data_IF_109153099576
#
_entry.id   IF_109153099576
#
_cell.length_a   1.000
_cell.length_b   1.000
_cell.length_c   1.000
_cell.angle_alpha   90.00
_cell.angle_beta   90.00
_cell.angle_gamma   90.00
#
_symmetry.space_group_name_H-M   'P 1'
#
loop_
_entity.id
_entity.type
_entity.pdbx_description
1 polymer ?
#
# COMPACT_ATOMS: atom_id res chain seq x y z
N UNK A 1 10.76 -25.37 -49.04
CA UNK A 1 11.13 -24.84 -47.51
C UNK A 1 12.32 -24.41 -46.90
N UNK A 2 13.03 -24.56 -47.51
CA UNK A 2 14.51 -23.25 -46.85
C UNK A 2 13.88 -21.69 -46.74
N UNK A 3 13.58 -21.29 -47.93
CA UNK A 3 12.88 -19.98 -48.59
C UNK A 3 12.00 -19.86 -47.35
N UNK A 4 11.37 -20.43 -47.20
CA UNK A 4 10.11 -19.77 -46.35
C UNK A 4 10.49 -20.07 -44.58
N UNK A 5 11.44 -20.64 -44.57
CA UNK A 5 11.81 -20.78 -43.28
C UNK A 5 12.80 -19.87 -42.91
N UNK A 6 13.49 -19.04 -44.09
CA UNK A 6 14.38 -18.02 -44.06
C UNK A 6 13.44 -16.29 -43.95
N UNK A 7 11.99 -16.42 -44.66
CA UNK A 7 11.28 -15.53 -44.38
C UNK A 7 10.60 -15.14 -43.17
N UNK A 8 10.35 -16.54 -42.54
CA UNK A 8 9.98 -16.56 -41.20
C UNK A 8 10.92 -16.00 -40.05
N UNK A 9 12.22 -16.58 -40.41
CA UNK A 9 13.06 -16.29 -39.53
C UNK A 9 13.17 -14.49 -39.55
N UNK A 10 13.14 -13.99 -40.89
CA UNK A 10 13.46 -12.51 -40.94
C UNK A 10 11.80 -11.99 -40.38
N UNK A 11 11.15 -12.38 -40.64
CA UNK A 11 9.49 -12.15 -39.64
C UNK A 11 9.62 -11.92 -38.81
N UNK A 12 10.27 -12.99 -38.08
CA UNK A 12 10.28 -13.04 -36.44
C UNK A 12 11.13 -12.05 -35.74
N UNK A 13 12.42 -12.16 -36.83
CA UNK A 13 13.23 -10.96 -36.15
C UNK A 13 12.81 -9.62 -36.30
N UNK A 14 12.06 -9.16 -37.00
CA UNK A 14 11.59 -7.62 -37.27
C UNK A 14 10.16 -7.74 -36.37
N UNK A 15 9.20 -8.26 -36.04
CA UNK A 15 8.88 -8.60 -34.88
C UNK A 15 9.34 -8.25 -33.45
N UNK A 16 10.40 -8.90 -33.30
CA UNK A 16 11.39 -8.59 -31.89
C UNK A 16 12.01 -7.42 -31.97
N UNK A 17 12.41 -7.19 -33.43
CA UNK A 17 12.85 -5.69 -32.50
C UNK A 17 12.07 -4.41 -32.58
N UNK A 18 10.93 -4.85 -33.58
CA UNK A 18 9.82 -3.59 -33.37
C UNK A 18 8.81 -3.66 -31.52
N UNK A 19 9.03 -4.91 -30.86
CA UNK A 19 8.50 -5.41 -29.70
C UNK A 19 9.49 -4.43 -28.78
N UNK A 20 10.83 -4.74 -29.04
CA UNK A 20 11.88 -3.81 -28.43
C UNK A 20 11.92 -2.67 -28.53
N UNK A 21 11.63 -2.07 -29.67
CA UNK A 21 11.28 -0.39 -29.46
C UNK A 21 9.89 0.10 -28.91
N UNK A 22 8.74 -0.66 -29.24
CA UNK A 22 8.01 -0.50 -28.01
C UNK A 22 8.02 -0.82 -26.75
N UNK A 23 9.13 -1.62 -26.33
CA UNK A 23 9.07 -1.56 -24.62
C UNK A 23 10.35 -0.89 -24.15
N UNK A 24 11.18 -0.26 -25.13
CA UNK A 24 11.93 1.05 -25.03
C UNK A 24 11.04 2.45 -25.07
N UNK A 25 10.30 2.43 -25.80
CA UNK A 25 8.99 3.37 -25.65
C UNK A 25 8.71 3.71 -24.22
N UNK A 26 8.02 2.66 -24.01
CA UNK A 26 6.99 2.26 -22.94
C UNK A 26 7.74 2.67 -21.84
N UNK A 27 9.16 2.16 -21.64
CA UNK A 27 10.45 2.84 -20.59
C UNK A 27 10.07 4.12 -20.60
N UNK A 28 10.09 5.26 -21.64
CA UNK A 28 10.53 6.54 -21.94
C UNK A 28 9.24 7.05 -21.23
N UNK A 29 8.54 6.44 -21.59
CA UNK A 29 7.07 7.23 -21.02
C UNK A 29 6.55 6.87 -19.80
N UNK A 30 7.18 6.07 -19.50
CA UNK A 30 6.46 5.50 -17.77
C UNK A 30 8.06 5.00 -17.28
N UNK A 31 9.17 5.75 -16.82
CA UNK A 31 10.28 4.89 -16.27
C UNK A 31 10.11 4.13 -14.81
N UNK A 32 10.63 2.97 -15.08
CA UNK A 32 11.06 2.18 -13.91
C UNK A 32 11.34 2.61 -12.51
N UNK A 33 12.16 3.19 -12.58
CA UNK A 33 13.75 3.81 -11.67
C UNK A 33 12.69 5.18 -11.23
N UNK A 34 11.95 5.86 -11.66
CA UNK A 34 11.23 7.17 -10.88
C UNK A 34 9.75 6.54 -9.72
N UNK A 35 9.48 5.58 -9.89
CA UNK A 35 8.52 4.73 -9.32
C UNK A 35 8.36 5.22 -7.95
N UNK A 36 9.30 5.20 -6.69
CA UNK A 36 9.43 5.82 -5.49
C UNK A 36 8.88 7.23 -5.63
N UNK A 37 9.31 8.21 -6.18
CA UNK A 37 9.07 9.59 -6.47
C UNK A 37 7.32 9.59 -6.82
N UNK A 38 7.47 9.13 -7.97
CA UNK A 38 5.91 9.15 -8.35
C UNK A 38 4.53 8.58 -7.71
N UNK A 39 4.57 7.57 -6.49
CA UNK A 39 3.88 7.14 -6.25
C UNK A 39 3.17 8.03 -5.14
N UNK A 40 3.76 9.02 -5.08
CA UNK A 40 2.36 10.59 -4.23
C UNK A 40 1.37 10.42 -5.00
N UNK A 41 0.18 9.82 -4.26
CA UNK A 41 -0.40 9.53 -4.78
C UNK A 41 -1.60 10.62 -5.57
N UNK A 42 -1.33 12.11 -5.04
CA UNK A 42 -1.96 13.13 -6.22
C UNK A 42 -1.69 13.24 -7.20
N UNK A 43 -0.36 12.41 -7.79
CA UNK A 43 0.25 13.55 -8.86
C UNK A 43 0.58 12.33 -10.05
N UNK A 44 -0.17 10.60 -9.97
CA UNK A 44 0.02 9.80 -10.85
C UNK A 44 -0.85 9.14 -11.73
N UNK A 45 -1.20 10.43 -12.33
CA UNK A 45 -2.64 9.42 -12.63
C UNK A 45 -2.38 8.45 -13.31
N UNK A 46 -1.13 8.74 -14.54
CA UNK A 46 -0.76 6.98 -14.69
C UNK A 46 -0.31 6.09 -14.95
N UNK A 47 -0.10 6.10 -13.34
CA UNK A 47 0.69 5.11 -12.46
C UNK A 47 -0.39 3.79 -12.46
N UNK A 48 0.37 3.34 -13.50
CA UNK A 48 0.16 1.54 -13.88
C UNK A 48 0.40 0.85 -12.20
N UNK A 49 1.00 1.33 -11.57
CA UNK A 49 2.12 1.05 -10.50
C UNK A 49 1.67 2.01 -8.93
N UNK A 50 -0.10 1.89 -9.26
CA UNK A 50 -0.70 2.60 -7.76
C UNK A 50 -0.97 1.18 -7.33
N UNK A 51 -1.13 0.14 -7.90
CA UNK A 51 -1.64 -1.36 -7.90
C UNK A 51 -0.54 -1.68 -7.34
N UNK A 52 -0.96 -2.04 -5.92
CA UNK A 52 0.58 -1.91 -5.15
C UNK A 52 0.93 -3.65 -5.24
N UNK A 53 0.89 -4.42 -5.48
CA UNK A 53 1.01 -5.84 -6.50
C UNK A 53 2.25 -5.47 -7.04
N UNK A 54 1.38 -4.43 -8.31
CA UNK A 54 2.37 -4.14 -9.67
C UNK A 54 3.55 -3.46 -9.17
N UNK A 55 3.60 -2.42 -8.64
CA UNK A 55 4.73 -1.80 -7.49
C UNK A 55 5.45 -2.55 -6.84
N UNK A 56 5.35 -3.61 -6.28
CA UNK A 56 6.30 -4.51 -5.22
C UNK A 56 7.17 -5.12 -6.47
N UNK A 57 6.67 -5.77 -7.70
CA UNK A 57 7.37 -6.17 -8.26
C UNK A 57 8.44 -5.52 -9.08
N UNK A 58 7.68 -4.16 -9.62
CA UNK A 58 8.57 -3.58 -10.32
C UNK A 58 9.73 -2.79 -9.62
N UNK A 59 9.10 -2.51 -8.26
CA UNK A 59 10.29 -1.91 -7.47
C UNK A 59 11.27 -2.95 -6.58
N UNK A 60 11.52 -4.28 -7.16
CA UNK A 60 11.58 -5.33 -6.69
C UNK A 60 13.04 -5.09 -6.21
N UNK A 61 14.32 -4.43 -7.37
CA UNK A 61 15.39 -4.03 -7.43
C UNK A 61 15.64 -3.07 -6.14
N UNK A 62 15.13 -2.24 -6.02
CA UNK A 62 14.55 -1.28 -4.88
C UNK A 62 14.88 -2.19 -3.45
N UNK A 63 13.86 -2.82 -3.17
CA UNK A 63 13.09 -3.28 -2.28
C UNK A 63 14.03 -4.21 -1.59
N UNK A 64 14.84 -5.26 -3.17
CA UNK A 64 16.17 -6.33 -2.33
C UNK A 64 17.32 -5.78 -2.28
N UNK A 65 17.16 -4.65 -1.81
CA UNK A 65 18.49 -4.34 -1.23
C UNK A 65 19.08 -4.78 0.03
N UNK A 66 20.64 -4.10 0.58
CA UNK A 66 20.39 -4.06 1.84
C UNK A 66 20.93 -2.68 2.75
N UNK A 67 20.52 -1.91 2.05
CA UNK A 67 19.89 -0.52 2.96
C UNK A 67 18.50 -0.33 3.77
N UNK A 68 18.64 0.29 4.88
CA UNK A 68 17.56 0.03 5.95
C UNK A 68 16.15 1.10 5.17
N UNK A 69 15.08 0.42 5.63
CA UNK A 69 13.64 0.64 4.68
C UNK A 69 12.81 0.98 5.92
N UNK A 70 12.05 2.40 5.45
CA UNK A 70 10.58 2.26 5.77
C UNK A 70 9.86 1.77 4.59
N UNK A 71 8.82 0.53 5.04
CA UNK A 71 7.80 0.19 4.84
C UNK A 71 6.34 0.63 5.36
N UNK A 72 5.55 1.23 4.12
CA UNK A 72 4.38 1.83 5.15
C UNK A 72 3.37 0.73 4.47
N UNK A 73 2.87 -0.01 5.44
CA UNK A 73 1.50 -0.57 5.24
C UNK A 73 0.12 -0.38 5.76
N UNK A 74 -0.89 -0.17 5.19
CA UNK A 74 -2.34 0.26 5.74
C UNK A 74 -2.80 0.53 4.64
N UNK A 75 -4.58 1.16 5.20
CA UNK A 75 -5.34 1.62 4.28
C UNK A 75 -5.35 2.55 3.43
N UNK A 76 -6.22 3.45 2.94
CA UNK A 76 -6.20 4.35 2.59
C UNK A 76 -5.67 5.70 3.30
N UNK A 77 -5.99 5.66 4.52
CA UNK A 77 -5.82 6.62 5.35
C UNK A 77 -4.39 6.89 5.73
N UNK A 78 -3.75 5.55 5.59
CA UNK A 78 -2.15 5.26 5.85
C UNK A 78 -1.67 5.78 4.76
N UNK A 79 -1.85 5.59 3.48
CA UNK A 79 -1.37 5.99 1.98
C UNK A 79 -1.87 7.78 1.63
N UNK A 80 -2.79 8.35 2.36
CA UNK A 80 -3.14 9.50 2.25
C UNK A 80 -2.42 10.77 3.54
N UNK A 81 -2.45 9.91 4.52
CA UNK A 81 -1.98 10.61 5.77
C UNK A 81 -0.01 10.47 5.45
N UNK A 82 0.58 9.64 5.21
CA UNK A 82 1.89 9.48 5.28
C UNK A 82 2.17 9.35 3.84
N UNK A 83 2.69 11.09 3.51
CA UNK A 83 3.24 11.01 2.24
C UNK A 83 4.35 10.49 2.12
N UNK A 84 4.84 9.66 0.86
CA UNK A 84 6.45 8.82 0.79
C UNK A 84 7.22 10.13 0.45
N UNK A 85 7.18 11.19 -0.01
CA UNK A 85 7.74 12.53 -0.18
C UNK A 85 8.26 13.13 0.99
N UNK A 86 7.15 13.44 2.15
CA UNK A 86 7.53 14.24 3.06
C UNK A 86 8.31 13.32 4.33
N UNK A 87 7.52 12.16 4.36
CA UNK A 87 8.46 11.35 5.57
C UNK A 87 9.67 10.70 4.84
N UNK A 88 9.90 10.47 3.74
CA UNK A 88 11.52 10.60 2.85
C UNK A 88 12.57 11.61 3.26
N UNK A 89 12.10 12.85 2.74
CA UNK A 89 12.25 13.96 3.49
C UNK A 89 13.32 14.18 5.10
N UNK A 90 12.07 13.75 5.76
CA UNK A 90 12.46 13.77 7.40
C UNK A 90 13.40 12.11 7.84
N UNK A 91 13.69 11.43 7.02
CA UNK A 91 14.40 10.51 6.74
C UNK A 91 15.44 9.88 5.49
N UNK A 92 16.30 11.09 5.28
CA UNK A 92 16.60 11.24 4.58
C UNK A 92 17.95 9.20 4.10
N UNK A 93 18.56 9.18 5.53
CA UNK A 93 19.46 8.19 5.47
C UNK A 93 18.34 6.97 5.16
N UNK A 94 17.19 6.79 4.98
CA UNK A 94 16.41 5.50 4.85
C UNK A 94 15.84 5.24 3.51
N UNK A 95 15.31 4.37 3.08
CA UNK A 95 14.55 4.20 1.84
C UNK A 95 13.17 4.24 2.23
N UNK A 96 12.08 5.16 1.66
CA UNK A 96 10.72 4.63 2.27
C UNK A 96 9.76 4.58 0.91
N UNK A 97 8.86 3.28 1.81
CA UNK A 97 8.18 2.53 0.30
C UNK A 97 6.79 2.94 1.04
N UNK A 98 5.97 3.85 0.46
CA UNK A 98 4.36 3.69 0.67
C UNK A 98 3.75 2.30 -0.03
N UNK A 99 3.61 1.30 0.09
CA UNK A 99 2.35 0.16 0.03
C UNK A 99 0.99 0.09 0.50
N UNK A 100 0.94 1.30 0.92
CA UNK A 100 -0.33 1.08 1.36
C UNK A 100 -1.90 0.92 0.26
N UNK A 101 -2.60 -0.20 0.48
CA UNK A 101 -3.47 -0.17 -0.23
C UNK A 101 -5.01 0.77 0.05
N UNK A 102 -5.58 1.59 -0.78
CA UNK A 102 -7.00 1.84 -0.33
C UNK A 102 -7.86 0.88 0.21
N UNK A 103 -8.48 0.71 1.22
CA UNK A 103 -9.38 0.09 1.57
C UNK A 103 -8.90 -1.28 2.10
N UNK A 104 -7.66 -1.38 1.98
CA UNK A 104 -7.33 -2.68 2.59
C UNK A 104 -7.77 -3.22 3.84
N UNK A 105 -8.05 -4.51 4.06
CA UNK A 105 -8.14 -5.52 5.60
C UNK A 105 -6.86 -5.45 5.99
N UNK A 106 -6.74 -6.38 7.00
CA UNK A 106 -5.62 -6.75 7.60
C UNK A 106 -5.15 -7.78 7.12
N UNK A 107 -5.91 -8.58 6.34
CA UNK A 107 -5.36 -9.75 5.54
C UNK A 107 -4.73 -9.49 3.75
N UNK A 108 -5.14 -8.11 3.76
CA UNK A 108 -4.39 -7.91 2.42
C UNK A 108 -3.09 -6.82 3.06
N UNK A 109 -3.02 -6.02 4.10
CA UNK A 109 -1.66 -6.06 4.72
C UNK A 109 -1.12 -7.25 5.03
N UNK A 110 -1.64 -8.04 4.88
CA UNK A 110 -0.53 -9.22 5.09
C UNK A 110 0.29 -9.91 3.61
N UNK A 111 -1.26 -9.72 2.72
CA UNK A 111 -0.59 -10.02 1.96
C UNK A 111 0.85 -9.34 0.97
N UNK A 112 0.72 -8.13 1.32
CA UNK A 112 1.56 -7.06 0.91
C UNK A 112 2.81 -7.35 1.65
N UNK A 113 3.01 -7.86 3.05
CA UNK A 113 3.71 -7.92 3.49
C UNK A 113 4.72 -9.28 3.31
N UNK A 114 3.69 -10.03 2.71
CA UNK A 114 4.29 -11.69 1.95
C UNK A 114 4.70 -11.57 0.73
N UNK A 115 4.08 -10.30 -0.19
CA UNK A 115 4.94 -9.84 -1.59
C UNK A 115 5.72 -8.74 -1.32
N UNK A 116 6.18 -7.97 -0.75
CA UNK A 116 7.78 -7.66 -0.11
C UNK A 116 8.33 -8.75 0.29
N UNK A 117 8.01 -9.62 1.18
CA UNK A 117 8.70 -10.78 1.51
C UNK A 117 9.22 -11.80 -0.08
N UNK A 118 8.11 -11.96 -0.73
CA UNK A 118 9.18 -13.14 -2.13
C UNK A 118 9.62 -12.15 -2.85
N UNK A 119 9.93 -11.16 -3.44
CA UNK A 119 10.72 -10.42 -3.85
C UNK A 119 11.93 -10.27 -3.03
N UNK A 120 12.15 -10.48 -1.92
CA UNK A 120 13.73 -9.70 -1.05
C UNK A 120 14.28 -11.14 -0.77
N UNK A 121 15.69 -11.34 -0.38
CA UNK A 121 16.83 -12.15 0.21
C UNK A 121 16.60 -11.98 1.18
N UNK A 122 16.49 -13.62 2.11
CA UNK A 122 16.48 -12.91 3.59
C UNK A 122 17.14 -12.17 4.33
N UNK A 123 18.45 -11.58 3.72
CA UNK A 123 19.31 -10.72 3.86
C UNK A 123 18.41 -9.32 4.25
N UNK A 124 17.96 -9.07 3.14
CA UNK A 124 17.32 -7.96 2.90
C UNK A 124 16.31 -7.59 3.66
N UNK A 125 15.60 -8.93 3.79
CA UNK A 125 14.45 -8.54 4.89
C UNK A 125 14.64 -7.92 6.27
N UNK A 126 15.85 -8.39 7.02
CA UNK A 126 16.69 -7.78 7.89
C UNK A 126 16.58 -6.50 7.74
N UNK A 127 16.78 -5.24 7.18
CA UNK A 127 16.90 -4.02 7.22
C UNK A 127 15.53 -3.61 6.52
N UNK A 128 14.20 -4.25 6.75
CA UNK A 128 13.14 -3.55 7.13
C UNK A 128 12.27 -3.09 8.45
N UNK A 129 11.71 -1.45 8.23
CA UNK A 129 11.20 -1.94 9.08
C UNK A 129 9.47 -1.21 8.86
N UNK A 130 8.60 -2.26 8.90
CA UNK A 130 7.42 -2.22 8.95
C UNK A 130 6.53 -1.17 9.67
N UNK A 131 5.82 -0.04 9.01
CA UNK A 131 4.49 0.92 9.77
C UNK A 131 3.78 0.41 9.18
N UNK A 132 2.57 -0.48 10.14
CA UNK A 132 1.20 -0.70 10.17
C UNK A 132 0.63 0.51 10.60
N UNK A 133 -0.59 1.29 9.78
CA UNK A 133 -1.22 2.18 9.83
C UNK A 133 -2.58 1.56 10.20
N UNK A 134 -3.03 1.34 11.75
CA UNK A 134 -3.98 0.89 12.07
C UNK A 134 -4.92 1.50 12.34
N UNK A 135 -6.55 1.13 12.35
CA UNK A 135 -7.77 1.84 12.76
C UNK A 135 -8.64 0.76 12.49
N UNK A 136 -9.74 0.91 13.01
CA UNK A 136 -11.23 0.07 13.17
C UNK A 136 -10.94 -0.94 11.91
N UNK A 137 -11.55 -0.24 11.23
CA UNK A 137 -11.63 -0.66 9.62
C UNK A 137 -11.22 -1.83 9.08
N UNK A 138 -9.80 -1.75 9.41
CA UNK A 138 -9.22 -2.59 9.10
C UNK A 138 -8.89 -4.18 9.61
N UNK A 139 -9.37 -4.25 10.77
CA UNK A 139 -9.86 -4.99 11.47
C UNK A 139 -11.47 -5.53 11.55
N UNK A 140 -12.27 -4.53 10.84
CA UNK A 140 -13.08 -4.78 10.40
C UNK A 140 -13.72 -6.13 9.19
N UNK A 141 -14.98 -7.13 9.74
CA UNK A 141 -14.59 -8.06 8.80
C UNK A 141 -14.67 -8.28 7.50
N UNK A 142 -14.14 -9.07 6.59
CA UNK A 142 -13.61 -8.87 5.30
C UNK A 142 -14.31 -9.16 4.36
N UNK A 143 -16.41 -9.15 5.00
CA UNK A 143 -17.22 -9.35 3.89
C UNK A 143 -17.36 -8.37 2.39
N UNK A 144 -16.54 -7.22 2.60
CA UNK A 144 -17.75 -5.98 1.69
C UNK A 144 -16.47 -5.31 1.21
N UNK A 145 -15.32 -5.10 0.50
CA UNK A 145 -14.93 -4.84 -0.18
C UNK A 145 -14.44 -5.55 -1.57
N UNK A 146 -14.25 -6.62 -1.29
CA UNK A 146 -13.34 -7.71 -2.19
C UNK A 146 -14.28 -8.67 -2.89
N UNK A 147 -15.74 -8.66 -2.59
CA UNK A 147 -16.68 -9.58 -2.96
C UNK A 147 -17.60 -8.72 -3.74
N UNK A 148 -17.21 -9.15 -5.35
CA UNK A 148 -17.95 -9.25 -6.62
C UNK A 148 -18.24 -10.42 -6.78
N UNK A 149 -19.62 -10.65 -7.33
CA UNK A 149 -20.18 -11.70 -7.54
C UNK A 149 -19.46 -12.69 -8.95
N UNK A 150 -18.99 -11.73 -9.56
CA UNK A 150 -17.74 -12.32 -10.46
C UNK A 150 -16.39 -12.79 -9.94
N UNK A 151 -16.10 -12.68 -8.76
CA UNK A 151 -14.58 -13.32 -8.18
C UNK A 151 -14.74 -14.84 -7.64
N UNK A 152 -13.98 -15.41 -7.54
CA UNK A 152 -13.61 -16.43 -6.77
C UNK A 152 -13.88 -16.68 -5.71
N UNK A 153 -15.10 -17.02 -4.94
CA UNK A 153 -15.05 -17.00 -2.75
C UNK A 153 -13.54 -16.99 -2.52
N UNK A 154 -13.27 -15.92 -1.59
CA UNK A 154 -11.83 -15.73 -0.90
C UNK A 154 -10.58 -15.29 -1.85
N UNK A 155 -10.94 -14.72 -2.89
CA UNK A 155 -10.07 -14.01 -3.39
C UNK A 155 -10.09 -12.82 -2.70
N UNK A 156 -9.09 -12.01 -2.66
CA UNK A 156 -8.63 -10.47 -3.03
C UNK A 156 -8.64 -9.77 -3.81
N UNK A 157 -8.65 -8.78 -3.93
CA UNK A 157 -8.31 -7.44 -5.47
C UNK A 157 -6.38 -7.72 -5.67
N UNK A 158 -5.72 -8.12 -4.21
CA UNK A 158 -4.45 -7.92 -4.61
C UNK A 158 -4.24 -9.84 -5.43
N UNK A 159 -4.87 -10.87 -5.17
CA UNK A 159 -4.64 -12.20 -5.09
C UNK A 159 -5.35 -12.00 -7.07
N UNK A 160 -6.13 -11.40 -7.60
CA UNK A 160 -7.09 -10.58 -8.78
C UNK A 160 -5.93 -10.06 -9.68
N UNK A 161 -5.03 -9.38 -9.25
CA UNK A 161 -3.99 -7.97 -9.55
C UNK A 161 -2.92 -9.04 -10.11
N UNK A 162 -2.68 -10.27 -9.31
CA UNK A 162 -1.42 -11.30 -9.54
C UNK A 162 -2.16 -12.49 -10.08
N UNK A 163 -3.23 -12.52 -10.67
CA UNK A 163 -3.95 -13.78 -11.63
C UNK A 163 -3.68 -13.01 -13.06
N UNK A 164 -3.82 -11.59 -12.93
CA UNK A 164 -4.39 -11.01 -14.42
C UNK A 164 -2.97 -10.52 -15.04
N UNK A 165 -1.95 -10.77 -14.93
CA UNK A 165 -0.93 -11.18 -15.84
C UNK A 165 -0.59 -12.47 -16.15
N UNK A 166 -0.48 -13.68 -15.76
CA UNK A 166 -0.44 -14.86 -15.89
C UNK A 166 0.70 -15.25 -15.34
N UNK A 167 1.35 -14.04 -14.35
CA UNK A 167 2.69 -14.19 -13.08
C UNK A 167 2.19 -15.16 -12.17
N UNK A 168 1.18 -15.29 -11.87
CA UNK A 168 0.68 -16.33 -10.53
C UNK A 168 -0.58 -17.26 -10.92
N UNK A 169 -0.74 -17.85 -10.68
CA UNK A 169 -1.87 -19.20 -10.85
C UNK A 169 -2.61 -19.29 -9.05
N UNK A 170 -3.47 -19.44 -9.57
CA UNK A 170 -4.44 -19.69 -8.03
C UNK A 170 -4.07 -21.36 -7.79
N UNK A 171 -3.45 -20.98 -6.26
CA UNK A 171 -3.70 -22.58 -5.59
C UNK A 171 -4.47 -22.98 -4.10
N UNK A 172 -4.52 -23.54 -3.56
CA UNK A 172 -5.70 -23.48 -2.45
C UNK A 172 -5.24 -22.66 -1.54
N UNK A 173 -4.01 -22.01 -1.35
CA UNK A 173 -3.56 -21.16 0.09
C UNK A 173 -3.25 -19.58 -1.10
N UNK A 174 -3.88 -19.38 -2.03
CA UNK A 174 -3.88 -17.73 -2.77
C UNK A 174 -2.91 -17.80 -4.03
N UNK A 175 -2.22 -16.91 -4.17
CA UNK A 175 -1.84 -16.49 -5.59
C UNK A 175 -0.56 -17.48 -5.57
N UNK A 176 -0.01 -18.20 -6.07
CA UNK A 176 1.40 -19.02 -6.06
C UNK A 176 2.49 -18.46 -7.67
N UNK A 177 3.29 -17.59 -7.39
CA UNK A 177 4.28 -17.71 -8.53
C UNK A 177 4.34 -18.19 -9.60
N UNK A 178 4.38 -18.40 -10.89
CA UNK A 178 4.19 -19.29 -11.77
C UNK A 178 6.26 -19.20 -12.82
N UNK A 179 6.59 -18.26 -11.92
CA UNK A 179 7.93 -18.29 -12.11
C UNK A 179 8.90 -17.97 -11.01
N UNK A 180 9.73 -18.75 -10.87
CA UNK A 180 10.70 -17.97 -9.51
C UNK A 180 10.95 -16.70 -9.58
N UNK A 181 11.22 -15.43 -8.60
CA UNK A 181 11.08 -14.41 -8.19
C UNK A 181 11.96 -13.24 -8.85
N UNK A 182 13.36 -14.38 -9.34
CA UNK A 182 14.46 -13.91 -10.02
C UNK A 182 13.77 -13.40 -11.63
N UNK A 183 12.94 -14.38 -12.52
CA UNK A 183 12.58 -14.10 -13.72
C UNK A 183 11.11 -13.05 -13.60
N UNK A 184 10.40 -12.92 -12.43
CA UNK A 184 9.59 -12.06 -12.56
C UNK A 184 9.45 -10.71 -13.38
N UNK A 185 10.77 -10.18 -12.94
CA UNK A 185 11.10 -8.59 -13.27
C UNK A 185 11.37 -8.97 -14.74
N UNK A 186 12.07 -9.87 -15.47
CA UNK A 186 12.03 -9.58 -16.69
C UNK A 186 10.86 -10.29 -17.45
N UNK A 187 9.54 -10.67 -17.00
CA UNK A 187 8.78 -11.04 -17.55
C UNK A 187 7.79 -9.08 -17.50
N UNK A 188 7.66 -8.64 -16.03
CA UNK A 188 7.35 -7.52 -16.21
C UNK A 188 7.69 -7.13 -17.79
N UNK A 189 9.41 -6.60 -17.34
CA UNK A 189 9.93 -5.96 -18.47
C UNK A 189 9.38 -6.31 -19.75
N UNK A 190 9.08 -7.40 -20.23
CA UNK A 190 8.50 -7.88 -21.28
C UNK A 190 7.49 -7.77 -21.89
N UNK A 191 6.38 -7.35 -20.39
CA UNK A 191 4.59 -6.84 -20.67
C UNK A 191 4.75 -5.81 -20.32
N UNK A 192 5.91 -4.44 -20.08
CA UNK A 192 5.45 -3.39 -19.97
C UNK A 192 4.74 -2.56 -21.31
N UNK A 193 5.00 -2.49 -22.43
CA UNK A 193 4.19 -1.92 -23.16
C UNK A 193 2.51 -2.21 -22.92
N UNK A 194 1.98 -3.23 -22.73
CA UNK A 194 0.77 -4.21 -22.79
C UNK A 194 -0.02 -3.33 -21.14
N UNK A 195 1.01 -2.89 -19.98
CA UNK A 195 0.88 -2.53 -18.81
C UNK A 195 0.78 -1.08 -18.99
N UNK A 196 1.57 -0.33 -19.75
CA UNK A 196 1.13 0.74 -20.17
C UNK A 196 -0.02 1.30 -20.82
N UNK A 197 -0.52 0.19 -21.93
CA UNK A 197 -1.22 0.33 -22.56
C UNK A 197 -2.94 0.41 -21.37
N UNK A 198 -2.65 -0.49 -20.62
CA UNK A 198 -3.22 -1.04 -19.87
C UNK A 198 -4.42 -0.06 -19.06
N UNK A 199 -3.18 0.53 -18.61
CA UNK A 199 -3.50 1.68 -17.61
C UNK A 199 -3.91 2.62 -18.68
N UNK A 200 -3.60 3.24 -19.20
CA UNK A 200 -4.11 4.64 -20.20
C UNK A 200 -5.62 4.40 -20.54
N UNK A 201 -5.88 3.47 -21.01
CA UNK A 201 -7.51 2.64 -21.03
C UNK A 201 -8.24 3.14 -20.04
N UNK A 202 -7.70 2.15 -18.88
CA UNK A 202 -8.71 2.35 -17.85
C UNK A 202 -8.36 3.92 -17.49
N UNK A 203 -7.12 4.61 -17.57
CA UNK A 203 -7.57 5.96 -16.97
C UNK A 203 -8.34 7.23 -17.69
N UNK A 204 -8.29 6.88 -19.38
CA UNK A 204 -9.22 6.71 -20.32
C UNK A 204 -10.48 6.84 -20.19
N UNK A 205 -11.28 5.43 -19.76
CA UNK A 205 -12.40 5.18 -19.53
C UNK A 205 -12.85 5.68 -18.27
N UNK A 206 -11.98 6.21 -17.15
CA UNK A 206 -12.61 6.93 -16.01
C UNK A 206 -12.77 7.97 -16.27
N UNK A 207 -11.97 8.56 -16.74
CA UNK A 207 -11.64 9.99 -17.29
C UNK A 207 -13.09 10.21 -18.16
N UNK A 208 -13.68 9.39 -19.14
CA UNK A 208 -14.93 9.99 -20.10
C UNK A 208 -16.17 9.39 -18.95
N UNK A 209 -16.07 8.60 -18.08
CA UNK A 209 -17.01 8.27 -17.35
C UNK A 209 -17.63 9.61 -16.22
N UNK A 210 -16.09 9.87 -15.79
CA UNK A 210 -16.25 10.83 -15.05
C UNK A 210 -16.92 12.19 -15.30
N UNK A 211 -16.69 13.07 -16.77
CA UNK A 211 -17.24 13.69 -17.68
C UNK A 211 -18.51 13.54 -18.09
N UNK A 212 -19.41 12.48 -18.27
CA UNK A 212 -20.23 11.99 -18.74
C UNK A 212 -20.91 12.19 -17.34
N UNK A 213 -20.80 11.20 -16.28
CA UNK A 213 -21.38 12.19 -15.04
C UNK A 213 -21.72 12.92 -14.23
N UNK A 214 -20.71 14.22 -15.15
CA UNK A 214 -20.70 15.26 -14.99
C UNK A 214 -20.29 15.66 -13.33
N UNK A 215 -19.28 14.74 -13.25
CA UNK A 215 -18.51 14.98 -11.97
C UNK A 215 -17.58 16.10 -11.66
N UNK A 216 -17.19 16.55 -10.69
CA UNK A 216 -15.76 17.84 -10.95
C UNK A 216 -14.59 16.99 -11.05
N UNK A 217 -13.92 18.12 -11.53
CA UNK A 217 -11.96 17.35 -11.24
C UNK A 217 -12.16 17.03 -10.14
N UNK A 218 -10.81 16.56 -10.15
CA UNK A 218 -10.22 15.77 -8.98
C UNK A 218 -10.43 17.52 -8.19
N UNK A 219 -10.50 17.37 -6.76
CA UNK A 219 -10.42 18.46 -5.91
C UNK A 219 -9.12 18.16 -5.47
N UNK A 220 -8.40 20.01 -5.76
CA UNK A 220 -7.66 20.34 -5.34
C UNK A 220 -6.84 20.21 -3.76
N UNK A 221 -5.94 19.78 -3.36
CA UNK A 221 -5.26 19.87 -1.94
C UNK A 221 -6.17 21.00 -0.89
N UNK A 222 -6.25 22.74 -2.11
CA UNK A 222 -7.01 23.83 -1.01
C UNK A 222 -7.97 23.48 -0.91
N UNK A 223 -8.99 23.09 -1.83
CA UNK A 223 -10.60 22.37 -2.14
C UNK A 223 -10.58 21.46 -0.60
N UNK A 224 -9.36 20.64 -1.02
CA UNK A 224 -9.80 19.42 0.05
C UNK A 224 -9.38 19.56 1.76
N UNK A 225 -8.77 21.12 2.11
CA UNK A 225 -8.41 21.65 3.24
C UNK A 225 -9.66 22.65 3.60
N UNK A 226 -10.17 22.98 2.87
CA UNK A 226 -11.26 23.63 3.02
C UNK A 226 -12.74 22.94 3.35
N UNK A 227 -12.83 22.01 3.12
CA UNK A 227 -14.02 20.56 3.43
C UNK A 227 -14.43 20.86 4.85
N UNK A 228 -15.67 21.34 4.78
CA UNK A 228 -16.57 21.07 6.37
C UNK A 228 -17.45 20.47 6.05
N UNK A 229 -17.65 19.04 6.83
CA UNK A 229 -18.68 18.19 6.77
C UNK A 229 -19.78 18.79 7.55
N UNK A 230 -20.63 18.97 7.43
CA UNK A 230 -22.16 18.81 7.36
C UNK A 230 -23.08 17.74 8.08
N UNK A 231 -23.45 17.54 9.48
CA UNK A 231 -24.29 16.54 10.24
C UNK A 231 -24.83 15.65 9.04
N UNK A 232 -25.65 16.13 8.49
CA UNK A 232 -26.15 14.99 7.50
C UNK A 232 -25.10 14.19 6.42
N UNK A 233 -24.43 14.79 6.34
CA UNK A 233 -22.80 14.26 5.98
C UNK A 233 -22.56 13.14 6.59
N UNK A 234 -22.12 13.57 7.75
CA UNK A 234 -21.68 12.80 8.91
C UNK A 234 -22.33 11.58 8.84
N UNK A 235 -23.88 11.38 9.43
CA UNK A 235 -24.75 10.71 9.05
C UNK A 235 -24.89 9.42 8.35
N UNK A 236 -24.32 10.42 6.59
CA UNK A 236 -24.71 9.35 5.72
C UNK A 236 -23.57 8.60 5.65
N UNK A 237 -22.02 8.85 6.37
CA UNK A 237 -20.46 8.18 6.37
C UNK A 237 -20.90 7.23 7.36
N UNK A 238 -21.45 7.15 8.10
CA UNK A 238 -21.96 6.68 9.95
C UNK A 238 -22.51 5.28 9.14
N UNK A 239 -23.66 5.87 8.45
CA UNK A 239 -24.69 4.89 7.73
C UNK A 239 -23.97 3.94 7.29
N UNK A 240 -23.63 4.50 6.03
CA UNK A 240 -22.35 3.55 5.03
C UNK A 240 -21.09 2.58 5.78
N UNK A 241 -20.74 3.07 6.48
CA UNK A 241 -19.88 2.29 7.36
C UNK A 241 -20.67 1.53 8.09
N UNK A 242 -21.56 1.54 8.45
CA UNK A 242 -22.56 0.41 9.51
C UNK A 242 -22.78 -0.55 8.65
N UNK A 243 -22.98 -0.24 6.99
CA UNK A 243 -23.79 -0.66 6.15
C UNK A 243 -22.18 -1.60 5.65
N UNK A 244 -21.25 -1.42 5.26
CA UNK A 244 -20.43 -1.77 4.89
C UNK A 244 -19.68 -2.37 5.72
N UNK A 245 -19.36 -2.78 7.25
CA UNK A 245 -19.34 -3.58 8.15
C UNK A 245 -20.47 -5.04 8.22
N UNK A 246 -21.49 -4.82 7.71
CA UNK A 246 -22.25 -6.01 7.67
C UNK A 246 -23.30 -6.03 9.16
N UNK A 247 -23.48 -5.04 9.27
CA UNK A 247 -24.11 -4.28 10.71
C UNK A 247 -23.33 -5.58 12.11
N UNK A 248 -22.16 -5.16 11.58
CA UNK A 248 -21.37 -5.86 13.16
C UNK A 248 -21.21 -4.82 14.12
N UNK A 249 -21.37 -5.65 15.06
CA UNK A 249 -21.81 -4.87 16.54
C UNK A 249 -20.23 -5.22 17.40
N UNK A 250 -19.48 -6.41 16.83
CA UNK A 250 -18.08 -6.56 17.82
C UNK A 250 -16.85 -6.57 16.07
N UNK A 251 -15.88 -6.87 16.49
CA UNK A 251 -14.77 -6.90 15.73
C UNK A 251 -14.20 -8.43 16.16
N UNK A 252 -14.35 -9.13 15.51
CA UNK A 252 -14.13 -10.74 15.84
C UNK A 252 -12.36 -10.89 16.19
N UNK A 253 -11.76 -11.92 16.86
CA UNK A 253 -10.35 -11.95 17.08
C UNK A 253 -9.64 -12.12 15.91
N UNK A 254 -9.64 -13.02 15.26
CA UNK A 254 -9.04 -13.78 14.66
C UNK A 254 -8.44 -12.33 13.61
N UNK A 255 -8.68 -11.42 13.39
CA UNK A 255 -8.11 -10.14 12.31
C UNK A 255 -6.83 -9.60 13.59
N UNK A 256 -7.23 -9.46 14.82
CA UNK A 256 -5.62 -9.12 15.84
C UNK A 256 -4.93 -10.14 16.19
N UNK A 257 -5.10 -11.62 16.08
CA UNK A 257 -4.75 -12.61 15.96
C UNK A 257 -3.88 -12.42 14.57
N UNK A 258 -4.60 -12.02 13.51
CA UNK A 258 -3.60 -12.05 12.15
C UNK A 258 -2.36 -10.92 12.07
N UNK A 259 -2.67 -9.86 12.98
CA UNK A 259 -1.36 -8.88 13.17
C UNK A 259 -0.62 -9.07 13.99
N UNK A 260 -0.92 -9.89 15.27
CA UNK A 260 0.05 -10.74 15.48
C UNK A 260 0.91 -11.44 14.88
N UNK A 261 0.55 -12.95 14.35
CA UNK A 261 1.18 -13.73 13.63
C UNK A 261 2.16 -12.68 12.64
N UNK A 262 1.94 -12.00 11.72
CA UNK A 262 2.24 -10.74 11.09
C UNK A 262 3.42 -10.39 11.73
N UNK A 263 3.25 -9.61 12.85
CA UNK A 263 4.24 -8.95 13.86
C UNK A 263 5.79 -9.73 14.07
N UNK A 264 5.14 -11.45 14.58
CA UNK A 264 5.91 -11.64 14.89
C UNK A 264 6.82 -12.88 13.67
N UNK A 265 6.43 -12.90 12.81
CA UNK A 265 7.19 -13.13 11.47
C UNK A 265 8.21 -12.34 11.12
N UNK A 266 7.58 -10.87 10.78
CA UNK A 266 8.24 -9.98 10.63
C UNK A 266 9.95 -9.88 11.66
N UNK A 267 9.31 -10.23 13.25
CA UNK A 267 10.49 -10.03 14.21
C UNK A 267 11.12 -11.17 13.88
N UNK A 268 10.80 -12.73 13.85
CA UNK A 268 11.67 -13.74 13.15
C UNK A 268 12.88 -13.77 11.80
N UNK A 269 12.43 -12.84 10.71
CA UNK A 269 13.32 -12.52 10.26
C UNK A 269 14.44 -11.71 10.08
N UNK A 270 14.62 -10.53 11.67
CA UNK A 270 15.12 -9.52 11.89
C UNK A 270 14.50 -8.36 11.41
N UNK A 271 13.54 -8.45 11.16
CA UNK A 271 12.66 -7.07 10.69
C UNK A 271 12.22 -6.38 11.80
N UNK A 272 11.87 -5.10 11.53
CA UNK A 272 10.94 -4.07 12.75
C UNK A 272 9.85 -4.01 12.70
N UNK A 273 9.03 -3.06 13.35
CA UNK A 273 7.70 -2.93 13.39
C UNK A 273 7.29 -1.91 13.86
N UNK A 274 6.79 -0.76 13.34
CA UNK A 274 6.07 0.10 13.87
C UNK A 274 4.72 0.31 14.22
N UNK A 275 4.00 0.37 15.15
CA UNK A 275 1.89 0.02 14.83
C UNK A 275 2.08 1.09 15.26
N UNK A 276 1.23 2.45 14.25
CA UNK A 276 0.95 3.35 14.50
C UNK A 276 -0.88 3.09 14.66
N UNK A 277 -1.59 3.91 15.72
CA UNK A 277 -2.83 3.54 15.92
C UNK A 277 -3.27 5.11 15.54
N UNK A 278 -3.44 4.74 13.85
CA UNK A 278 -4.13 6.46 13.41
C UNK A 278 -5.37 6.76 13.65
N UNK A 279 -5.71 8.23 14.15
CA UNK A 279 -6.68 8.76 14.23
C UNK A 279 -8.47 9.18 13.83
N UNK A 280 -9.00 8.90 14.01
CA UNK A 280 -10.35 9.00 13.20
C UNK A 280 -11.18 10.40 13.53
N UNK A 281 -12.27 11.09 13.14
CA UNK A 281 -12.85 11.82 13.43
C UNK A 281 -13.29 11.98 14.58
N UNK A 282 -13.57 12.63 15.50
CA UNK A 282 -14.15 12.42 17.18
C UNK A 282 -15.26 12.22 16.47
N UNK A 283 -16.27 12.29 15.76
CA UNK A 283 -17.48 12.57 15.85
C UNK A 283 -18.01 10.87 14.86
N UNK A 284 -16.89 10.43 14.23
CA UNK A 284 -16.62 9.13 13.60
C UNK A 284 -16.45 8.21 14.85
N UNK A 285 -15.28 8.55 15.70
CA UNK A 285 -15.56 7.10 16.86
C UNK A 285 -16.41 7.30 17.42
N UNK A 286 -17.26 8.39 17.84
CA UNK A 286 -18.25 8.54 19.03
C UNK A 286 -19.25 7.46 18.36
N UNK A 287 -19.81 8.12 17.01
CA UNK A 287 -20.73 7.41 16.04
C UNK A 287 -20.66 5.68 15.80
N UNK A 288 -19.77 5.18 15.92
CA UNK A 288 -18.96 3.67 15.43
C UNK A 288 -18.60 2.77 16.62
N UNK A 289 -19.65 2.10 16.74
CA UNK A 289 -19.61 0.95 18.13
C UNK A 289 -18.32 -0.21 17.79
N UNK A 290 -18.00 -0.25 16.54
CA UNK A 290 -16.79 -1.00 16.17
C UNK A 290 -15.65 -0.32 16.39
N UNK A 291 -15.45 1.18 16.71
CA UNK A 291 -14.25 2.00 16.79
C UNK A 291 -14.28 2.08 18.47
N UNK A 292 -15.32 1.67 19.34
CA UNK A 292 -15.10 1.47 20.51
C UNK A 292 -14.91 0.38 20.98
N UNK A 293 -15.12 -0.82 20.19
CA UNK A 293 -14.62 -2.16 20.34
C UNK A 293 -12.99 -2.76 19.64
N UNK A 294 -12.60 -1.58 19.18
CA UNK A 294 -11.47 -1.51 18.72
C UNK A 294 -11.11 -1.11 20.04
N UNK A 295 -10.65 0.08 20.51
CA UNK A 295 -10.58 0.59 20.97
C UNK A 295 -9.95 -0.49 22.31
N UNK A 296 -11.14 -1.24 22.93
CA UNK A 296 -10.65 -2.20 23.91
C UNK A 296 -9.98 -3.27 23.61
N UNK A 297 -9.75 -3.22 22.24
CA UNK A 297 -8.58 -4.75 21.68
C UNK A 297 -7.23 -3.96 21.71
N UNK A 298 -7.13 -2.97 21.60
CA UNK A 298 -5.95 -2.47 21.05
C UNK A 298 -5.29 -1.69 22.38
N UNK A 299 -5.86 -1.48 23.23
CA UNK A 299 -5.42 -1.23 24.80
C UNK A 299 -5.16 -2.31 25.58
N UNK A 300 -5.29 -3.36 24.82
CA UNK A 300 -4.84 -5.03 25.72
C UNK A 300 -3.06 -5.18 24.55
N UNK A 301 -3.77 -5.13 23.34
CA UNK A 301 -2.84 -5.54 22.45
C UNK A 301 -1.41 -4.46 22.04
N UNK A 302 -1.54 -3.04 22.11
CA UNK A 302 -0.43 -2.55 22.01
C UNK A 302 0.71 -2.81 23.05
N UNK A 303 0.00 -2.52 24.03
CA UNK A 303 1.21 -2.61 25.40
C UNK A 303 2.07 -3.62 25.48
N UNK A 304 1.16 -5.08 25.14
CA UNK A 304 1.80 -6.50 24.84
C UNK A 304 2.88 -6.09 23.73
N UNK A 305 2.47 -5.86 22.58
CA UNK A 305 3.40 -5.68 21.23
C UNK A 305 4.31 -4.73 21.70
N UNK A 306 4.32 -4.09 22.02
CA UNK A 306 5.16 -2.96 22.52
C UNK A 306 6.35 -3.42 23.67
N UNK A 307 6.43 -4.36 24.07
CA UNK A 307 6.83 -5.38 25.09
C UNK A 307 7.84 -6.05 24.50
N UNK A 308 7.64 -6.64 23.27
CA UNK A 308 8.55 -7.13 22.13
C UNK A 308 9.53 -6.48 21.37
N UNK A 309 11.02 -6.87 21.76
CA UNK A 309 11.99 -6.26 21.08
C UNK A 309 11.86 -5.99 19.73
N UNK A 310 12.07 -5.36 19.04
CA UNK A 310 12.09 -4.71 17.53
C UNK A 310 10.37 -4.12 17.27
N UNK A 311 9.50 -3.93 18.63
CA UNK A 311 8.50 -3.24 18.25
C UNK A 311 8.33 -1.81 18.96
N UNK A 312 7.62 -1.13 18.12
CA UNK A 312 7.28 0.38 18.52
C UNK A 312 5.93 0.96 18.51
N UNK A 313 5.18 1.46 19.48
CA UNK A 313 4.18 1.87 18.97
C UNK A 313 3.89 3.23 19.33
N UNK A 314 3.45 4.03 17.97
CA UNK A 314 2.97 5.46 17.93
C UNK A 314 1.54 5.47 17.96
N UNK A 315 0.76 5.81 19.31
CA UNK A 315 -0.63 6.61 19.14
C UNK A 315 -0.93 8.04 18.64
N UNK A 316 -1.91 7.84 18.40
CA UNK A 316 -2.04 9.33 17.01
C UNK A 316 -3.22 9.95 17.58
N UNK A 317 -3.95 9.24 18.76
CA UNK A 317 -5.61 9.54 19.29
C UNK A 317 -5.81 10.90 19.85
N UNK A 318 -4.40 11.68 19.85
CA UNK A 318 -4.33 13.21 20.59
C UNK A 318 -4.15 14.21 19.42
N UNK A 319 -4.07 13.48 17.81
CA UNK A 319 -3.91 14.32 16.45
C UNK A 319 -5.39 13.87 16.20
N UNK A 320 -6.34 14.11 16.66
CA UNK A 320 -7.78 14.52 16.10
C UNK A 320 -8.28 15.76 16.56
N UNK A 321 -7.58 16.59 15.73
CA UNK A 321 -8.39 18.24 16.29
C UNK A 321 -9.46 17.71 15.01
N UNK A 322 -11.05 18.23 15.39
CA UNK A 322 -12.18 17.81 14.85
C UNK A 322 -12.21 18.54 13.27
N UNK A 323 -11.10 19.65 12.30
CA UNK A 323 -11.41 19.72 11.40
C UNK A 323 -10.11 19.46 10.28
N UNK A 324 -9.28 18.04 10.84
CA UNK A 324 -8.23 18.14 10.57
C UNK A 324 -8.58 17.16 9.26
N UNK A 325 -9.69 16.26 9.33
CA UNK A 325 -10.44 15.07 8.30
C UNK A 325 -10.72 15.81 6.98
N UNK A 326 -10.85 15.05 5.78
CA UNK A 326 -11.76 15.83 4.58
C UNK A 326 -13.06 15.00 4.86
N UNK A 327 -13.02 13.68 5.54
CA UNK A 327 -13.95 12.86 5.21
C UNK A 327 -14.03 12.46 6.35
N UNK A 328 -14.62 11.04 6.59
CA UNK A 328 -14.57 9.79 7.52
C UNK A 328 -13.34 9.35 8.42
N UNK A 329 -12.04 9.57 7.45
CA UNK A 329 -11.13 8.91 7.78
C UNK A 329 -9.15 9.46 7.42
N UNK A 330 -9.89 10.08 6.22
CA UNK A 330 -8.62 10.75 5.27
C UNK A 330 -8.38 11.77 6.08
N UNK A 331 -7.16 12.56 6.54
CA UNK A 331 -6.60 13.53 6.65
C UNK A 331 -6.33 14.45 5.55
N UNK A 332 -6.67 15.63 6.25
CA UNK A 332 -6.77 17.07 5.09
C UNK A 332 -4.96 17.09 5.25
N UNK A 333 -4.71 17.69 3.73
CA UNK A 333 -3.07 17.77 3.17
C UNK A 333 -2.37 18.37 3.60
N UNK A 334 -3.31 19.38 4.67
CA UNK A 334 -2.76 20.13 5.68
C UNK A 334 -1.86 19.17 7.49
N UNK A 335 -2.42 18.50 7.35
CA UNK A 335 -1.94 17.94 8.64
C UNK A 335 -1.14 16.73 8.49
N UNK A 336 -0.54 16.14 6.73
CA UNK A 336 0.13 14.99 6.81
C UNK A 336 1.50 15.30 6.75
N UNK A 337 1.91 17.13 7.48
CA UNK A 337 3.11 16.82 7.58
C UNK A 337 3.65 16.87 8.88
N UNK A 338 2.73 17.27 9.60
CA UNK A 338 2.81 16.81 11.41
C UNK A 338 2.71 15.18 11.87
N UNK A 339 1.99 14.50 10.57
CA UNK A 339 1.72 12.85 11.00
C UNK A 339 3.30 12.04 10.22
N UNK A 340 3.63 13.05 9.65
CA UNK A 340 5.04 12.25 8.90
C UNK A 340 6.28 12.62 10.10
N UNK A 341 6.38 14.11 10.34
CA UNK A 341 7.50 14.36 11.58
C UNK A 341 6.99 13.14 13.02
N UNK A 342 5.64 13.24 13.59
CA UNK A 342 5.27 12.01 14.63
C UNK A 342 5.95 11.02 14.12
N UNK A 343 5.85 10.21 12.79
CA UNK A 343 6.34 9.07 12.50
C UNK A 343 8.11 9.53 12.26
N UNK A 344 8.24 10.17 11.77
CA UNK A 344 9.95 10.08 11.83
C UNK A 344 10.69 10.30 13.88
N UNK A 345 9.72 11.09 14.63
CA UNK A 345 10.48 11.23 15.68
C UNK A 345 10.05 9.86 16.45
N UNK A 346 9.33 8.96 16.04
CA UNK A 346 8.85 7.76 16.56
C UNK A 346 9.89 6.78 16.20
N UNK A 347 10.76 7.09 15.12
CA UNK A 347 11.73 6.08 14.20
C UNK A 347 12.97 6.52 14.62
N UNK A 348 13.27 7.89 14.57
CA UNK A 348 14.46 8.26 15.42
C UNK A 348 14.91 8.16 16.78
N UNK A 349 13.68 7.69 17.87
CA UNK A 349 13.94 7.87 19.29
C UNK A 349 14.25 6.42 19.62
N UNK A 350 13.84 5.44 18.59
CA UNK A 350 14.57 3.85 18.58
C UNK A 350 15.70 3.70 19.23
N UNK A 351 16.68 4.71 18.57
CA UNK A 351 17.69 4.91 18.62
C UNK A 351 19.02 3.85 17.93
N UNK A 352 18.22 3.35 17.01
CA UNK A 352 18.87 2.54 16.44
C UNK A 352 18.98 2.81 15.05
N UNK A 353 18.79 4.07 14.48
CA UNK A 353 18.99 4.73 12.99
C UNK A 353 20.60 5.45 13.28
N UNK A 354 20.99 6.06 14.88
CA UNK A 354 22.16 6.30 14.95
C UNK A 354 23.03 5.50 15.08
N UNK A 355 22.73 3.97 14.98
CA UNK A 355 24.50 2.99 14.71
C UNK A 355 24.60 2.84 12.98
N UNK A 356 24.05 3.22 12.63
CA UNK A 356 24.67 3.36 11.31
C UNK A 356 25.22 4.62 10.95
N UNK A 357 25.24 5.80 11.22
CA UNK A 357 26.25 6.67 11.18
C UNK A 357 27.58 6.59 11.87
N UNK A 358 27.51 6.16 12.93
CA UNK A 358 28.88 6.23 13.21
C UNK A 358 29.90 4.71 13.07
N UNK A 359 29.26 3.52 12.33
CA UNK A 359 30.17 2.36 11.50
C UNK A 359 30.44 3.61 10.40
N UNK A 360 30.49 4.24 9.93
CA UNK A 360 30.50 5.15 8.71
C UNK A 360 31.67 6.32 8.80
N UNK A 361 31.91 6.61 9.97
CA UNK A 361 32.45 7.33 10.46
C UNK A 361 33.86 7.19 10.87
N UNK A 362 34.41 5.88 11.22
CA UNK A 362 35.22 5.28 12.09
C UNK A 362 35.91 4.05 11.14
N UNK A 363 36.09 4.56 9.63
CA UNK A 363 37.48 3.75 9.10
C UNK A 363 37.94 5.38 7.97
#
# INVERSE_FOLDING_TARGET
MKLILRQFARLLAALMVLYGVLVAISLLLVPRAELGERLDAARAPSSLFLTEPKYVFLARSRLNTNADKVILVGASNTLAGFKQAQVQALLPALEVHNLAVGGSNITQMGQVVDLVREVQTPEARRHNTYVFGLWYGVFAADKARWYTPDRHPGDTDIDIERYRYGFCRRADRGAVPVLPPQYLQAGVLLIHPYLVLDRTARDLTASLREFMAGKPPPTTDEQRNAVVLNEAQKRKYLAFWREYTGLAETLGDAPFQALERMVERILAEGGRVVLVDLPIPEWHAQGSVLAADYRRHMDKLLPELNSRAGVSVLRMDDADAGDDFSDEVHPKPRVTGRWAQRLAGELNADGRLASAGDAANGR
#
